data_IF_301627807716
#
_entry.id   IF_301627807716
#
_cell.length_a   1.000
_cell.length_b   1.000
_cell.length_c   1.000
_cell.angle_alpha   90.00
_cell.angle_beta   90.00
_cell.angle_gamma   90.00
#
_symmetry.space_group_name_H-M   'P 1'
#
loop_
_entity.id
_entity.type
_entity.pdbx_description
1 polymer ?
#
# COMPACT_ATOMS: atom_id res chain seq x y z
N UNK A 1 21.37 13.21 4.20
CA UNK A 1 19.80 12.78 4.31
C UNK A 1 19.61 12.06 5.79
N UNK A 2 18.32 13.25 6.66
CA UNK A 2 18.45 13.01 7.89
C UNK A 2 16.74 11.90 7.43
N UNK A 3 16.94 10.77 8.02
CA UNK A 3 15.75 9.83 7.83
C UNK A 3 14.54 9.89 9.04
N UNK A 4 14.83 10.77 10.14
CA UNK A 4 13.85 11.10 11.18
C UNK A 4 13.61 9.60 11.81
N UNK A 5 14.29 8.96 12.27
CA UNK A 5 13.98 7.89 12.79
C UNK A 5 13.45 8.19 14.45
N UNK A 6 13.75 8.79 14.86
CA UNK A 6 13.55 9.14 16.22
C UNK A 6 12.09 9.34 16.18
N UNK A 7 11.52 10.22 15.47
CA UNK A 7 10.22 10.64 15.12
C UNK A 7 9.17 9.60 14.21
N UNK A 8 9.74 8.89 13.46
CA UNK A 8 9.12 7.54 13.23
C UNK A 8 8.91 6.56 13.89
N UNK A 9 10.02 5.97 14.85
CA UNK A 9 9.53 5.23 15.46
C UNK A 9 8.50 5.78 17.10
N UNK A 10 8.31 7.24 16.88
CA UNK A 10 7.80 7.53 18.15
C UNK A 10 5.77 7.64 17.39
N UNK A 11 6.13 7.97 16.04
CA UNK A 11 4.66 7.62 15.60
C UNK A 11 4.35 6.57 15.05
N UNK A 12 5.04 5.25 14.89
CA UNK A 12 5.04 3.92 14.77
C UNK A 12 4.60 3.58 15.89
N UNK A 13 4.87 4.05 17.05
CA UNK A 13 4.59 3.17 18.51
C UNK A 13 3.05 4.07 19.22
N UNK A 14 3.12 5.11 18.36
CA UNK A 14 1.79 5.39 18.72
C UNK A 14 0.72 5.02 17.93
N UNK A 15 0.73 4.22 17.13
CA UNK A 15 -0.29 3.62 15.70
C UNK A 15 -0.06 1.70 16.17
N UNK A 16 0.90 1.38 16.85
CA UNK A 16 0.38 0.24 17.43
C UNK A 16 -0.25 -0.84 17.77
N UNK A 17 -1.56 -0.17 18.13
CA UNK A 17 -2.94 -1.05 18.19
C UNK A 17 -3.20 -1.14 16.72
N UNK A 18 -3.31 0.12 15.73
CA UNK A 18 -3.62 -0.36 14.20
C UNK A 18 -2.60 -0.98 13.52
N UNK A 19 -1.78 -1.21 13.98
CA UNK A 19 -0.58 -2.16 13.20
C UNK A 19 -1.20 -3.56 13.69
N UNK A 20 -1.55 -3.83 15.03
CA UNK A 20 -1.68 -5.29 15.54
C UNK A 20 -3.49 -5.72 15.12
N UNK A 21 -4.30 -4.78 14.52
CA UNK A 21 -5.52 -4.84 13.68
C UNK A 21 -4.98 -5.14 12.36
N UNK A 22 -3.81 -4.77 12.12
CA UNK A 22 -3.32 -4.65 10.71
C UNK A 22 -3.04 -6.02 10.41
N UNK A 23 -2.16 -6.66 11.39
CA UNK A 23 -1.32 -7.95 11.45
C UNK A 23 -2.36 -9.29 11.56
N UNK A 24 -3.02 -9.03 12.39
CA UNK A 24 -4.47 -9.98 12.64
C UNK A 24 -5.12 -9.88 10.96
N UNK A 25 -5.40 -8.97 10.13
CA UNK A 25 -6.20 -9.35 8.74
C UNK A 25 -5.39 -9.72 7.98
N UNK A 26 -3.84 -8.87 7.90
CA UNK A 26 -3.03 -9.85 6.99
C UNK A 26 -2.67 -10.73 7.27
N UNK A 27 -2.31 -11.76 8.18
CA UNK A 27 -2.23 -13.11 8.70
C UNK A 27 -3.24 -13.82 8.52
N UNK A 28 -4.54 -13.44 8.39
CA UNK A 28 -6.08 -13.96 8.49
C UNK A 28 -5.63 -14.30 6.52
N UNK A 29 -5.23 -13.37 5.94
CA UNK A 29 -5.46 -13.45 4.32
C UNK A 29 -4.39 -14.42 4.34
N UNK A 30 -2.86 -14.16 4.50
CA UNK A 30 -1.91 -15.42 4.63
C UNK A 30 -2.37 -16.57 4.99
N UNK A 31 -3.03 -16.97 5.41
CA UNK A 31 -3.86 -18.66 6.41
C UNK A 31 -4.91 -18.54 5.40
N UNK A 32 -5.53 -18.08 4.47
CA UNK A 32 -6.24 -18.09 3.59
C UNK A 32 -5.84 -18.80 2.13
N UNK A 33 -5.24 -17.73 1.92
CA UNK A 33 -4.21 -18.04 0.63
C UNK A 33 -3.33 -19.71 1.00
N UNK A 34 -3.01 -19.83 1.95
CA UNK A 34 -2.42 -21.17 2.39
C UNK A 34 -3.62 -22.36 2.27
N UNK A 35 -4.58 -22.05 2.78
CA UNK A 35 -5.20 -23.22 2.47
C UNK A 35 -5.81 -22.98 1.35
N UNK A 36 -6.12 -22.17 0.46
CA UNK A 36 -6.86 -22.32 -0.77
C UNK A 36 -5.38 -22.79 -1.52
N UNK A 37 -4.09 -22.42 -1.40
CA UNK A 37 -3.15 -23.03 -1.80
C UNK A 37 -3.57 -24.91 -1.62
N UNK A 38 -3.44 -25.71 -0.34
CA UNK A 38 -3.63 -26.24 -0.15
C UNK A 38 -4.82 -27.35 -0.85
N UNK A 39 -5.68 -26.64 -1.06
CA UNK A 39 -6.95 -27.36 -1.56
C UNK A 39 -6.86 -27.24 -3.05
N UNK A 40 -6.11 -26.46 -4.00
CA UNK A 40 -5.56 -26.34 -5.23
C UNK A 40 -4.64 -27.89 -5.34
N UNK A 41 -3.48 -28.13 -4.46
CA UNK A 41 -2.77 -29.25 -4.84
C UNK A 41 -3.55 -30.32 -4.59
N UNK A 42 -4.32 -30.70 -3.24
CA UNK A 42 -4.83 -31.60 -2.97
C UNK A 42 -6.07 -31.97 -3.59
N UNK A 43 -6.52 -31.68 -4.26
CA UNK A 43 -7.39 -31.73 -5.54
C UNK A 43 -6.94 -32.00 -6.78
N UNK A 44 -5.39 -31.15 -6.99
CA UNK A 44 -5.24 -31.90 -8.27
C UNK A 44 -3.95 -32.94 -7.48
N UNK A 45 -3.61 -33.11 -6.75
CA UNK A 45 -3.08 -34.65 -6.50
C UNK A 45 -4.21 -35.72 -6.65
N UNK A 46 -5.45 -35.52 -6.51
CA UNK A 46 -6.85 -36.64 -6.38
C UNK A 46 -7.24 -36.90 -7.87
N UNK A 47 -7.07 -35.53 -8.73
CA UNK A 47 -7.07 -35.77 -10.25
C UNK A 47 -6.18 -36.77 -10.56
N UNK A 48 -4.62 -36.38 -10.58
CA UNK A 48 -3.69 -37.07 -10.45
C UNK A 48 -3.95 -38.95 -10.24
N UNK A 49 -4.37 -39.15 -9.33
CA UNK A 49 -4.62 -40.26 -9.03
C UNK A 49 -5.93 -40.91 -9.78
N UNK A 50 -7.08 -40.36 -10.25
CA UNK A 50 -8.11 -41.14 -10.12
C UNK A 50 -8.43 -40.66 -11.63
N UNK A 51 -7.67 -39.71 -12.15
CA UNK A 51 -7.54 -39.56 -14.03
C UNK A 51 -7.17 -40.64 -14.88
N UNK A 52 -6.72 -41.58 -14.30
CA UNK A 52 -6.16 -43.03 -15.33
C UNK A 52 -5.28 -42.44 -16.14
N UNK A 53 -4.75 -42.38 -17.92
CA UNK A 53 -4.04 -41.38 -18.54
C UNK A 53 -4.06 -40.70 -19.23
N UNK A 54 -5.25 -39.61 -18.37
CA UNK A 54 -5.24 -38.24 -18.70
C UNK A 54 -5.00 -37.50 -17.14
N UNK A 55 -5.07 -38.15 -15.92
CA UNK A 55 -4.30 -37.87 -15.01
C UNK A 55 -3.80 -36.98 -14.51
N UNK A 56 -2.49 -36.85 -15.32
CA UNK A 56 -1.48 -35.48 -15.52
C UNK A 56 -1.86 -34.24 -15.44
N UNK A 57 -2.21 -34.44 -16.89
CA UNK A 57 -3.09 -33.22 -17.77
C UNK A 57 -4.03 -32.33 -16.75
N UNK A 58 -5.18 -33.29 -16.12
CA UNK A 58 -6.06 -33.13 -15.39
C UNK A 58 -5.26 -32.50 -14.10
N UNK A 59 -4.47 -33.31 -13.35
CA UNK A 59 -3.52 -32.39 -12.72
C UNK A 59 -2.96 -30.86 -12.73
N UNK A 60 -2.23 -31.15 -13.81
CA UNK A 60 -2.05 -29.80 -14.28
C UNK A 60 -3.18 -28.79 -14.87
N UNK A 61 -4.08 -29.08 -15.14
CA UNK A 61 -5.35 -28.01 -15.50
C UNK A 61 -6.05 -27.74 -14.41
N UNK A 62 -6.15 -28.35 -13.02
CA UNK A 62 -6.26 -27.73 -11.65
C UNK A 62 -5.72 -26.58 -11.16
N UNK A 63 -3.95 -26.77 -11.32
CA UNK A 63 -2.82 -26.31 -10.64
C UNK A 63 -2.68 -24.76 -11.13
N UNK A 64 -3.41 -25.05 -12.66
CA UNK A 64 -3.01 -23.43 -13.23
C UNK A 64 -4.50 -22.61 -13.34
N UNK A 65 -5.21 -23.13 -12.99
CA UNK A 65 -6.74 -22.73 -13.13
C UNK A 65 -6.75 -22.20 -11.38
N UNK A 66 -6.43 -23.30 -10.45
CA UNK A 66 -5.95 -22.67 -8.90
C UNK A 66 -5.39 -22.07 -8.83
N UNK A 67 -3.86 -21.28 -9.52
CA UNK A 67 -3.33 -20.51 -9.30
C UNK A 67 -3.70 -19.17 -9.99
N UNK A 68 -4.14 -19.23 -11.62
CA UNK A 68 -5.11 -18.15 -11.49
C UNK A 68 -6.06 -17.71 -11.03
N UNK A 69 -6.83 -18.34 -10.32
CA UNK A 69 -7.85 -18.29 -9.54
C UNK A 69 -7.67 -17.62 -8.10
N UNK A 70 -6.45 -18.19 -7.71
CA UNK A 70 -6.04 -17.55 -6.37
C UNK A 70 -5.51 -16.20 -6.54
N UNK A 71 -4.51 -15.67 -7.46
CA UNK A 71 -4.17 -14.89 -8.15
C UNK A 71 -5.28 -13.39 -7.73
N UNK A 72 -6.61 -13.75 -8.44
CA UNK A 72 -7.81 -13.04 -8.70
C UNK A 72 -8.22 -12.89 -7.19
N UNK A 73 -8.25 -14.00 -6.66
CA UNK A 73 -8.55 -13.52 -5.31
C UNK A 73 -7.97 -13.07 -4.30
N UNK A 74 -6.33 -12.92 -4.38
CA UNK A 74 -5.39 -12.15 -3.71
C UNK A 74 -5.81 -10.48 -4.08
N UNK A 75 -6.03 -10.70 -5.41
CA UNK A 75 -6.07 -9.10 -6.60
C UNK A 75 -7.18 -8.33 -6.13
N UNK A 76 -8.44 -9.33 -5.61
CA UNK A 76 -9.45 -8.73 -5.23
C UNK A 76 -9.63 -8.41 -3.63
N UNK A 77 -8.81 -9.06 -2.91
CA UNK A 77 -8.53 -8.92 -1.29
C UNK A 77 -7.64 -7.54 -1.53
N UNK A 78 -6.82 -7.08 -2.29
CA UNK A 78 -5.76 -6.09 -2.17
C UNK A 78 -6.48 -5.18 -2.64
N UNK A 79 -7.58 -4.62 -3.59
CA UNK A 79 -8.22 -3.99 -4.34
C UNK A 79 -9.31 -3.42 -3.17
N UNK A 80 -9.65 -3.75 -2.35
CA UNK A 80 -11.11 -3.79 -1.38
C UNK A 80 -10.63 -3.32 -0.18
N UNK A 81 -10.36 -5.19 1.05
CA UNK A 81 -9.92 -4.67 2.45
C UNK A 81 -9.00 -4.01 2.56
N UNK A 82 -7.79 -4.53 1.68
CA UNK A 82 -6.45 -4.69 2.21
C UNK A 82 -6.06 -3.04 2.44
N UNK A 83 -6.22 -2.44 1.10
CA UNK A 83 -6.11 -1.16 0.39
C UNK A 83 -6.71 -0.05 1.66
N UNK A 84 -8.38 -0.07 2.01
CA UNK A 84 -8.76 0.27 2.91
C UNK A 84 -8.36 0.34 4.44
N UNK A 85 -7.68 -1.04 4.82
CA UNK A 85 -6.83 -0.91 5.76
C UNK A 85 -5.35 -0.26 5.82
N UNK A 86 -4.84 0.01 4.38
CA UNK A 86 -3.85 0.81 4.15
C UNK A 86 -4.09 2.10 4.58
N UNK A 87 -5.26 3.16 3.95
CA UNK A 87 -5.28 4.33 4.08
C UNK A 87 -5.83 4.83 5.35
N UNK A 88 -6.83 3.65 6.22
CA UNK A 88 -7.25 3.71 7.46
C UNK A 88 -5.74 4.32 8.15
N UNK A 89 -4.68 3.16 8.26
CA UNK A 89 -3.32 3.73 8.90
C UNK A 89 -2.52 4.77 8.71
N UNK A 90 -3.15 5.06 6.80
CA UNK A 90 -2.20 6.67 6.96
C UNK A 90 -3.10 7.79 7.29
N UNK A 91 -4.57 7.37 7.23
CA UNK A 91 -5.10 8.61 8.39
C UNK A 91 -4.96 8.76 9.97
N UNK A 92 -4.39 7.25 10.55
CA UNK A 92 -4.30 7.29 11.92
C UNK A 92 -2.99 8.38 12.13
N UNK A 93 -2.08 8.15 11.35
CA UNK A 93 -0.55 8.38 11.25
C UNK A 93 -0.10 10.17 11.11
N UNK A 94 -1.50 10.27 9.84
CA UNK A 94 -1.17 11.99 9.85
C UNK A 94 -2.11 12.57 10.86
N UNK A 95 -3.01 11.82 11.46
CA UNK A 95 -3.70 12.55 12.78
C UNK A 95 -2.49 12.69 14.03
N UNK A 96 -1.78 11.74 14.01
CA UNK A 96 -0.63 12.10 15.25
C UNK A 96 0.63 12.81 14.67
N UNK A 97 0.59 12.92 13.26
CA UNK A 97 1.87 14.08 12.65
C UNK A 97 1.61 15.38 12.85
N UNK A 98 -0.46 15.45 12.69
CA UNK A 98 -0.76 17.07 12.81
C UNK A 98 -1.66 17.49 13.71
N UNK A 99 -1.97 16.27 14.70
CA UNK A 99 -2.44 17.04 15.67
C UNK A 99 -1.87 16.74 17.11
N UNK A 100 -0.95 15.38 16.97
CA UNK A 100 -0.21 15.13 18.08
C UNK A 100 -0.72 14.04 18.95
N UNK A 101 -2.20 13.75 19.01
CA UNK A 101 -3.20 13.02 19.19
C UNK A 101 -4.54 12.96 18.88
N UNK A 102 -4.90 11.42 19.00
CA UNK A 102 -6.15 10.93 18.49
C UNK A 102 -7.29 11.37 19.34
N UNK A 103 -8.34 11.50 19.31
CA UNK A 103 -9.93 11.60 20.24
C UNK A 103 -9.72 10.80 21.37
N UNK A 104 -9.56 10.65 22.59
CA UNK A 104 -9.88 9.71 24.00
C UNK A 104 -10.88 8.95 23.47
N UNK A 105 -11.02 7.80 24.12
CA UNK A 105 -11.58 6.63 23.94
C UNK A 105 -12.37 6.29 22.81
N UNK A 106 -11.90 6.29 21.62
CA UNK A 106 -12.04 5.71 20.31
C UNK A 106 -10.96 5.01 19.90
N UNK A 107 -11.46 3.52 19.32
CA UNK A 107 -10.17 2.89 18.80
C UNK A 107 -9.60 3.34 17.38
N UNK A 108 -8.20 3.62 17.42
CA UNK A 108 -7.43 4.05 16.35
C UNK A 108 -8.06 3.14 14.82
N UNK A 109 -8.47 2.30 14.77
CA UNK A 109 -9.66 1.57 13.72
C UNK A 109 -10.59 2.65 13.24
N UNK A 110 -11.48 2.99 14.36
CA UNK A 110 -12.56 3.47 13.97
C UNK A 110 -12.47 5.25 13.99
N UNK A 111 -11.06 6.00 14.34
CA UNK A 111 -10.71 7.42 13.93
C UNK A 111 -10.40 7.43 12.54
N UNK A 112 -9.56 5.86 12.36
CA UNK A 112 -8.86 5.97 10.81
C UNK A 112 -10.22 5.91 9.73
N UNK A 113 -11.19 4.74 10.28
CA UNK A 113 -12.60 4.24 9.07
C UNK A 113 -12.85 6.25 8.89
N UNK A 114 -13.60 6.83 10.27
CA UNK A 114 -14.00 8.26 10.12
C UNK A 114 -13.22 9.22 9.48
N UNK A 115 -12.00 9.20 9.21
CA UNK A 115 -11.28 10.44 8.68
C UNK A 115 -11.16 10.02 7.04
N UNK A 116 -11.36 8.47 6.98
CA UNK A 116 -11.29 8.35 5.82
C UNK A 116 -12.25 8.75 4.92
N UNK A 117 -13.74 8.51 5.64
CA UNK A 117 -15.09 8.61 5.17
C UNK A 117 -15.09 10.14 4.87
N UNK A 118 -14.94 10.96 6.10
CA UNK A 118 -15.39 12.43 6.02
C UNK A 118 -14.70 12.97 4.91
N UNK A 119 -13.69 12.40 4.01
CA UNK A 119 -12.97 12.77 3.49
C UNK A 119 -12.67 12.02 2.10
N UNK A 120 -13.17 11.20 1.62
CA UNK A 120 -13.65 10.40 0.83
C UNK A 120 -15.35 9.77 0.92
N UNK A 121 -16.11 10.54 0.14
CA UNK A 121 -17.43 9.98 0.29
C UNK A 121 -17.58 8.69 0.19
N UNK A 122 -17.07 7.63 -1.07
CA UNK A 122 -16.93 6.14 -0.89
C UNK A 122 -15.37 6.41 -1.23
N UNK A 123 -15.45 4.70 -0.90
CA UNK A 123 -14.33 4.07 -1.49
C UNK A 123 -14.25 3.88 -3.34
N UNK A 124 -14.76 3.96 -4.19
CA UNK A 124 -14.62 4.06 -5.33
C UNK A 124 -13.77 5.30 -5.82
N UNK A 125 -14.37 6.55 -5.33
CA UNK A 125 -13.97 8.02 -5.40
C UNK A 125 -12.17 7.50 -4.75
N UNK A 126 -11.72 7.17 -3.38
CA UNK A 126 -10.43 7.13 -2.84
C UNK A 126 -9.69 6.14 -4.54
N UNK A 127 -10.10 4.81 -4.32
CA UNK A 127 -9.87 4.41 -5.84
C UNK A 127 -9.07 4.65 -6.99
N UNK A 128 -10.15 5.72 -7.38
CA UNK A 128 -9.69 6.37 -8.33
C UNK A 128 -8.85 7.33 -8.73
N UNK A 129 -8.78 8.33 -7.09
CA UNK A 129 -8.07 9.74 -6.80
C UNK A 129 -6.11 8.97 -6.21
N UNK A 130 -6.02 7.57 -5.99
CA UNK A 130 -5.12 6.85 -5.45
C UNK A 130 -4.44 6.61 -7.29
N UNK A 131 -5.61 5.60 -7.86
CA UNK A 131 -4.80 5.51 -9.04
C UNK A 131 -4.58 6.89 -9.72
N UNK A 132 -4.55 7.92 -9.68
CA UNK A 132 -4.85 9.20 -10.64
C UNK A 132 -3.58 9.83 -10.19
N UNK A 133 -3.22 9.58 -8.77
CA UNK A 133 -2.13 10.21 -7.72
C UNK A 133 -1.00 9.18 -8.19
N UNK A 134 -0.85 8.29 -7.84
CA UNK A 134 -0.01 7.41 -8.12
C UNK A 134 0.61 7.01 -9.80
N UNK A 135 -0.50 7.69 -10.44
CA UNK A 135 0.16 7.60 -12.06
C UNK A 135 1.09 9.00 -12.25
N UNK A 136 0.52 10.04 -11.03
CA UNK A 136 1.03 11.55 -11.39
C UNK A 136 2.45 11.51 -10.45
N UNK A 137 2.48 10.70 -9.75
CA UNK A 137 3.93 10.57 -9.18
C UNK A 137 5.08 10.17 -9.71
N UNK A 138 4.51 8.86 -10.10
CA UNK A 138 5.46 7.70 -11.47
C UNK A 138 5.96 8.77 -12.22
N UNK A 139 4.76 9.65 -12.98
CA UNK A 139 5.74 10.57 -13.84
C UNK A 139 6.52 11.51 -13.57
N UNK A 140 6.39 12.28 -12.70
CA UNK A 140 7.18 12.98 -11.96
C UNK A 140 8.64 12.27 -11.49
N UNK A 141 8.44 11.18 -10.92
CA UNK A 141 9.70 10.50 -10.86
C UNK A 141 10.29 9.87 -11.69
N UNK A 142 9.82 9.56 -12.94
CA UNK A 142 10.47 9.06 -14.57
C UNK A 142 11.49 10.35 -14.62
N UNK A 143 11.06 11.63 -14.53
CA UNK A 143 12.04 12.54 -15.07
C UNK A 143 13.04 12.88 -14.12
N UNK A 144 13.58 12.07 -13.29
CA UNK A 144 14.67 12.20 -12.01
C UNK A 144 15.96 11.25 -12.57
N UNK A 145 16.89 11.52 -13.18
CA UNK A 145 17.77 11.05 -14.02
C UNK A 145 19.10 10.58 -13.06
N UNK A 146 19.21 10.98 -11.80
CA UNK A 146 20.31 10.48 -10.85
C UNK A 146 19.54 9.58 -9.71
N UNK A 147 18.48 8.96 -9.54
CA UNK A 147 18.10 7.97 -8.23
C UNK A 147 18.94 7.23 -8.15
N UNK A 148 20.05 6.25 -8.60
CA UNK A 148 21.15 5.58 -8.62
C UNK A 148 21.81 6.23 -7.23
N UNK A 149 21.99 7.50 -7.15
CA UNK A 149 23.63 8.56 -5.88
C UNK A 149 22.48 8.12 -4.77
N UNK A 150 20.63 8.01 -4.35
CA UNK A 150 20.61 7.65 -3.03
C UNK A 150 20.76 6.02 -2.66
N UNK A 151 21.22 4.94 -3.09
CA UNK A 151 21.27 3.63 -3.19
C UNK A 151 22.45 3.43 -2.11
N UNK A 152 22.54 3.59 -1.58
CA UNK A 152 23.66 2.95 -0.32
C UNK A 152 24.22 1.26 -0.19
N UNK A 153 24.34 0.74 -1.47
CA UNK A 153 24.92 -0.73 -2.13
C UNK A 153 25.90 -0.27 -2.79
N UNK A 154 27.16 -0.31 -2.51
CA UNK A 154 28.55 -0.36 -3.83
C UNK A 154 28.13 -1.51 -4.76
N UNK A 155 28.77 -0.81 -5.70
CA UNK A 155 29.09 -2.22 -7.24
C UNK A 155 27.51 -2.42 -7.59
N UNK A 156 26.40 -1.47 -7.72
CA UNK A 156 25.43 -1.99 -8.56
C UNK A 156 25.18 -0.65 -9.54
N UNK A 157 26.38 0.22 -10.01
CA UNK A 157 26.34 0.90 -11.03
C UNK A 157 25.83 0.40 -12.44
N UNK A 158 26.16 -1.10 -12.64
CA UNK A 158 25.51 -1.63 -13.93
C UNK A 158 24.24 -2.31 -13.51
N UNK A 159 23.39 -2.37 -12.43
CA UNK A 159 22.25 -3.03 -12.67
C UNK A 159 21.10 -1.90 -12.33
N UNK A 160 20.66 -1.45 -13.76
CA UNK A 160 19.94 -0.63 -13.65
C UNK A 160 18.54 -0.86 -13.66
N UNK A 161 17.89 -2.15 -13.95
CA UNK A 161 16.72 -3.53 -13.77
C UNK A 161 17.19 -3.40 -12.44
N UNK A 162 17.84 -3.44 -11.47
CA UNK A 162 17.50 -3.64 -9.87
C UNK A 162 17.26 -2.00 -9.36
N UNK A 163 17.81 -0.91 -10.10
CA UNK A 163 17.87 0.56 -9.37
C UNK A 163 15.69 0.81 -9.78
N UNK A 164 15.55 0.42 -10.83
CA UNK A 164 13.96 0.76 -11.59
C UNK A 164 13.37 -0.07 -10.32
N UNK A 165 13.25 -1.54 -10.08
CA UNK A 165 13.13 -1.98 -8.65
C UNK A 165 12.61 -1.16 -7.28
N UNK A 166 13.90 -0.65 -7.33
CA UNK A 166 13.72 -0.21 -5.65
C UNK A 166 13.21 1.12 -5.96
N UNK A 167 12.94 1.56 -6.91
CA UNK A 167 12.13 2.94 -7.30
C UNK A 167 11.31 2.21 -7.12
N UNK A 168 10.41 1.41 -7.78
CA UNK A 168 8.97 0.77 -8.26
C UNK A 168 8.82 0.59 -6.63
N UNK A 169 9.25 -0.32 -5.74
CA UNK A 169 8.95 -0.21 -4.43
C UNK A 169 8.50 0.81 -3.91
N UNK A 170 9.51 2.35 -3.58
CA UNK A 170 9.32 3.62 -3.06
C UNK A 170 8.27 4.32 -3.17
N UNK A 171 7.77 3.84 -4.57
CA UNK A 171 6.45 4.66 -5.14
C UNK A 171 5.69 4.05 -4.53
N UNK A 172 5.37 3.11 -4.09
CA UNK A 172 3.89 2.39 -2.86
C UNK A 172 4.15 3.59 -1.90
N UNK A 173 5.34 3.88 -1.48
CA UNK A 173 4.68 4.71 -0.27
C UNK A 173 5.21 5.91 -0.53
N UNK A 174 5.28 6.43 -1.47
CA UNK A 174 5.53 8.19 -2.16
C UNK A 174 3.62 8.79 -2.37
N UNK A 175 2.86 7.73 -2.48
CA UNK A 175 1.36 8.21 -3.14
C UNK A 175 0.95 8.24 -1.80
N UNK A 176 1.09 7.53 -0.68
CA UNK A 176 0.74 7.44 0.46
C UNK A 176 0.84 9.13 1.22
N UNK A 177 1.71 9.76 1.00
CA UNK A 177 1.85 10.68 1.41
C UNK A 177 1.09 12.29 0.92
N UNK A 178 0.47 12.19 -0.44
CA UNK A 178 -0.18 13.02 -1.22
C UNK A 178 -1.44 11.95 -0.33
N UNK A 179 -1.99 11.50 -0.28
CA UNK A 179 -3.27 10.80 0.10
C UNK A 179 -2.88 11.53 1.82
N UNK A 180 -2.17 11.14 2.48
CA UNK A 180 -1.92 11.71 4.03
C UNK A 180 -2.00 13.38 3.83
N UNK A 181 -1.82 14.08 3.03
CA UNK A 181 -1.81 15.33 2.67
C UNK A 181 -3.42 16.00 2.45
N UNK A 182 -4.17 15.28 1.58
CA UNK A 182 -5.58 15.68 1.24
C UNK A 182 -6.39 14.98 2.76
N UNK A 183 -6.25 14.25 3.53
CA UNK A 183 -6.62 13.86 4.93
C UNK A 183 -6.43 14.97 5.47
N UNK A 184 -5.16 15.71 5.31
CA UNK A 184 -4.95 16.57 6.45
C UNK A 184 -5.22 18.31 6.00
N UNK A 185 -5.40 18.13 5.12
CA UNK A 185 -5.75 20.21 4.68
C UNK A 185 -7.52 20.13 4.25
N UNK A 186 -8.03 18.84 4.57
CA UNK A 186 -9.68 18.00 4.76
C UNK A 186 -10.44 19.16 3.53
N UNK A 187 -10.00 19.53 2.32
CA UNK A 187 -10.85 20.67 1.48
C UNK A 187 -11.86 19.62 1.10
N UNK A 188 -13.46 19.79 0.87
CA UNK A 188 -14.90 19.82 0.34
C UNK A 188 -13.83 18.88 -0.81
N UNK A 189 -13.42 19.69 -1.95
CA UNK A 189 -12.91 19.32 -3.57
C UNK A 189 -11.34 18.44 -2.97
N UNK A 190 -11.77 17.50 -3.05
CA UNK A 190 -10.78 16.26 -2.24
C UNK A 190 -9.73 16.17 -3.54
N UNK A 191 -10.09 16.51 -4.78
CA UNK A 191 -9.14 16.42 -6.27
C UNK A 191 -8.08 17.66 -6.26
N UNK A 192 -8.51 18.57 -5.88
CA UNK A 192 -7.91 20.07 -5.44
C UNK A 192 -7.02 19.94 -4.04
N UNK A 193 -7.04 18.71 -3.01
CA UNK A 193 -6.34 18.17 -2.13
C UNK A 193 -4.96 17.73 -2.37
N UNK A 194 -5.62 16.37 -3.74
CA UNK A 194 -4.37 15.61 -3.56
C UNK A 194 -3.75 16.22 -5.32
N UNK A 195 -4.29 17.03 -5.88
CA UNK A 195 -3.27 17.79 -6.74
C UNK A 195 -2.17 18.66 -6.42
N UNK A 196 -2.48 19.62 -5.27
CA UNK A 196 -1.36 20.36 -4.25
C UNK A 196 -0.71 19.73 -3.84
N UNK A 197 -1.04 18.41 -3.29
CA UNK A 197 0.09 16.91 -2.85
C UNK A 197 0.81 16.53 -3.72
N UNK A 198 0.26 16.48 -4.89
CA UNK A 198 1.39 16.03 -5.77
C UNK A 198 2.45 17.28 -6.77
N UNK A 199 1.64 17.88 -6.23
CA UNK A 199 2.84 18.84 -6.61
C UNK A 199 3.98 19.79 -5.19
N UNK A 200 3.37 19.86 -4.40
CA UNK A 200 4.59 19.39 -3.00
C UNK A 200 5.26 18.28 -3.08
N UNK A 201 5.02 17.33 -3.30
CA UNK A 201 5.61 15.98 -3.20
C UNK A 201 6.64 16.36 -4.42
N UNK A 202 6.21 16.94 -5.82
CA UNK A 202 7.71 16.71 -6.90
C UNK A 202 8.45 17.94 -6.42
N UNK A 203 7.72 18.83 -5.55
CA UNK A 203 9.43 19.85 -4.99
C UNK A 203 10.01 19.89 -3.87
N UNK A 204 9.29 18.66 -3.14
CA UNK A 204 9.91 18.50 -2.30
C UNK A 204 10.86 16.69 -2.35
N UNK A 205 10.33 16.34 -3.78
CA UNK A 205 11.28 14.83 -3.94
C UNK A 205 12.41 14.67 -3.83
N UNK A 206 13.53 15.04 -3.47
CA UNK A 206 14.87 14.98 -3.03
C UNK A 206 15.05 14.00 -1.85
N UNK A 207 14.04 15.17 -1.07
CA UNK A 207 14.12 14.16 0.53
C UNK A 207 13.27 13.04 0.82
N UNK A 208 11.94 12.98 -0.19
CA UNK A 208 10.87 11.81 0.18
C UNK A 208 11.27 10.98 -0.38
N UNK A 209 11.38 10.70 -1.55
CA UNK A 209 11.96 9.55 -2.68
C UNK A 209 13.21 9.16 -2.09
N UNK A 210 14.41 10.02 -1.91
CA UNK A 210 15.74 9.15 -1.78
C UNK A 210 15.38 8.61 0.09
N UNK A 211 14.48 9.06 0.99
CA UNK A 211 13.81 8.35 2.36
C UNK A 211 13.17 6.93 1.47
N UNK A 212 12.11 7.12 1.03
CA UNK A 212 11.31 6.25 0.32
C UNK A 212 12.58 4.79 -0.16
N UNK A 213 13.41 5.33 -1.38
CA UNK A 213 14.45 4.44 -1.65
C UNK A 213 15.32 3.73 -0.51
N UNK A 214 16.05 4.24 0.23
CA UNK A 214 16.41 3.71 1.50
C UNK A 214 15.60 3.17 2.22
N UNK A 215 14.65 3.65 2.82
CA UNK A 215 13.39 2.50 3.68
C UNK A 215 12.44 1.46 2.71
N UNK A 216 12.35 1.24 1.30
CA UNK A 216 12.31 0.10 0.97
C UNK A 216 13.15 -1.00 0.67
N UNK A 217 14.71 -0.44 0.30
CA UNK A 217 16.02 -1.11 0.67
C UNK A 217 15.88 -2.03 2.03
N UNK A 218 15.69 -1.34 2.87
CA UNK A 218 15.96 -1.29 4.54
C UNK A 218 14.20 -2.57 4.78
N UNK A 219 13.34 -2.21 3.70
CA UNK A 219 11.94 -3.25 3.76
C UNK A 219 12.08 -4.44 3.42
N UNK A 220 13.00 -4.85 2.56
CA UNK A 220 13.39 -6.11 1.57
C UNK A 220 14.91 -6.72 2.85
N UNK A 221 15.84 -6.21 3.20
CA UNK A 221 16.98 -6.22 4.19
C UNK A 221 16.26 -6.67 5.50
N UNK A 222 15.39 -5.97 5.72
CA UNK A 222 14.87 -6.72 7.28
C UNK A 222 13.77 -7.93 6.81
N UNK A 223 12.82 -7.88 5.62
CA UNK A 223 12.15 -9.38 5.43
C UNK A 223 13.38 -10.35 5.25
N UNK A 224 14.28 -10.20 4.26
CA UNK A 224 15.47 -11.56 4.73
C UNK A 224 15.92 -12.02 6.19
N UNK A 225 16.11 -10.46 6.85
CA UNK A 225 16.65 -11.21 8.38
C UNK A 225 15.50 -11.85 8.76
N UNK A 226 14.25 -11.62 8.87
CA UNK A 226 13.00 -12.22 9.24
C UNK A 226 12.65 -13.79 9.20
N UNK A 227 13.24 -13.82 7.29
CA UNK A 227 12.97 -15.26 6.94
C UNK A 227 14.25 -16.26 7.42
N UNK A 228 15.27 -15.81 7.35
CA UNK A 228 16.24 -16.55 8.42
C UNK A 228 16.26 -16.51 9.64
N UNK A 229 15.81 -15.27 10.16
CA UNK A 229 15.12 -15.92 11.99
C UNK A 229 14.46 -16.81 12.05
N UNK A 230 12.86 -16.89 11.21
CA UNK A 230 11.87 -17.76 11.07
C UNK A 230 12.81 -19.29 10.74
N UNK A 231 13.80 -18.63 9.63
CA UNK A 231 13.84 -20.19 8.93
C UNK A 231 14.90 -21.03 9.96
N UNK A 232 15.74 -20.62 10.65
CA UNK A 232 16.30 -21.12 11.71
C UNK A 232 15.61 -22.07 12.52
N UNK A 233 14.31 -22.24 13.00
CA UNK A 233 13.23 -22.52 13.82
C UNK A 233 12.55 -24.19 12.63
N UNK A 234 12.29 -22.93 11.34
CA UNK A 234 11.09 -24.06 10.70
C UNK A 234 11.95 -25.15 10.04
N UNK A 235 13.24 -24.60 8.87
CA UNK A 235 14.12 -25.76 8.26
C UNK A 235 14.44 -26.22 8.98
N UNK A 236 14.83 -27.19 10.38
CA UNK A 236 15.38 -27.72 10.95
C UNK A 236 14.08 -29.17 10.93
N UNK A 237 12.92 -28.54 11.58
CA UNK A 237 11.81 -29.57 11.38
C UNK A 237 11.40 -29.97 9.89
N UNK A 238 11.35 -29.00 9.02
CA UNK A 238 11.23 -29.87 7.58
C UNK A 238 12.49 -30.81 7.35
N UNK A 239 13.72 -30.59 7.38
CA UNK A 239 14.19 -31.77 7.15
C UNK A 239 14.53 -33.29 8.16
N UNK A 240 14.00 -32.71 9.20
CA UNK A 240 13.74 -34.43 9.65
C UNK A 240 12.38 -34.66 9.61
N UNK A 241 11.28 -34.32 8.79
CA UNK A 241 10.21 -34.92 8.39
C UNK A 241 10.90 -36.23 7.52
N UNK A 242 11.97 -36.46 6.93
CA UNK A 242 12.56 -37.44 5.82
C UNK A 242 11.63 -37.80 4.54
N UNK A 243 12.35 -38.28 4.11
CA UNK A 243 11.46 -38.21 2.78
C UNK A 243 11.02 -38.87 2.24
N UNK A 244 9.91 -39.69 3.10
CA UNK A 244 8.59 -40.18 3.27
C UNK A 244 7.35 -39.16 3.30
N UNK A 245 7.40 -37.59 3.33
CA UNK A 245 6.94 -37.01 3.93
C UNK A 245 7.28 -35.27 3.08
N UNK A 246 7.49 -35.85 1.49
CA UNK A 246 7.86 -35.01 0.48
C UNK A 246 6.87 -33.53 0.48
N UNK A 247 5.88 -33.45 0.14
CA UNK A 247 5.02 -32.80 0.64
C UNK A 247 4.79 -31.93 2.09
N UNK A 248 4.60 -32.50 2.78
CA UNK A 248 4.74 -32.13 4.44
C UNK A 248 6.21 -30.76 4.44
N UNK A 249 7.00 -31.42 4.13
CA UNK A 249 8.43 -30.77 4.13
C UNK A 249 8.61 -29.60 3.36
N UNK A 250 8.07 -29.99 2.17
CA UNK A 250 7.64 -28.84 1.29
C UNK A 250 7.35 -27.20 2.08
N UNK A 251 6.24 -28.10 2.24
CA UNK A 251 5.42 -27.14 3.46
C UNK A 251 5.96 -26.14 4.28
N UNK A 252 6.50 -27.01 5.22
CA UNK A 252 7.34 -26.13 6.64
C UNK A 252 8.37 -25.73 5.78
N UNK A 253 8.81 -26.13 5.04
CA UNK A 253 10.23 -25.25 4.79
C UNK A 253 9.93 -23.98 3.93
N UNK A 254 8.45 -23.72 3.34
CA UNK A 254 8.19 -22.70 2.71
C UNK A 254 7.39 -21.32 3.99
N UNK A 255 7.20 -22.34 5.08
CA UNK A 255 6.55 -21.17 6.22
C UNK A 255 7.41 -19.96 6.91
N UNK A 256 8.33 -19.87 6.79
CA UNK A 256 9.30 -18.83 7.33
C UNK A 256 9.15 -17.62 5.92
N UNK A 257 9.12 -17.97 4.76
CA UNK A 257 8.62 -17.24 3.91
C UNK A 257 7.44 -16.56 3.67
N UNK A 258 6.40 -17.26 4.25
CA UNK A 258 5.04 -17.44 4.21
C UNK A 258 4.23 -16.16 5.46
N UNK A 259 5.52 -16.67 6.65
CA UNK A 259 5.42 -15.44 7.95
C UNK A 259 6.06 -14.31 7.72
N UNK A 260 7.08 -14.57 7.64
CA UNK A 260 8.27 -13.40 6.99
C UNK A 260 7.15 -12.33 6.40
N UNK A 261 7.03 -12.98 4.95
CA UNK A 261 6.16 -12.14 4.04
C UNK A 261 4.70 -11.55 5.34
N UNK A 262 4.16 -11.80 5.21
CA UNK A 262 3.29 -11.71 6.33
C UNK A 262 3.16 -10.15 7.20
N UNK A 263 4.69 -10.91 8.12
CA UNK A 263 5.26 -9.44 9.22
C UNK A 263 5.83 -8.74 8.28
N UNK A 264 6.36 -8.36 7.35
CA UNK A 264 6.68 -7.73 6.68
C UNK A 264 5.80 -6.59 5.69
N UNK A 265 4.45 -7.42 5.33
CA UNK A 265 3.41 -6.43 5.04
C UNK A 265 2.34 -5.22 6.21
N UNK A 266 2.54 -6.24 7.71
CA UNK A 266 1.93 -5.68 8.54
C UNK A 266 2.68 -4.69 9.86
N UNK A 267 4.04 -5.02 9.39
CA UNK A 267 4.64 -4.28 10.41
C UNK A 267 6.06 -3.30 9.50
N UNK A 268 6.65 -3.98 9.14
CA UNK A 268 7.96 -3.62 8.06
C UNK A 268 7.09 -2.34 7.17
N UNK A 269 6.47 -2.35 6.38
CA UNK A 269 5.86 -1.76 5.38
C UNK A 269 5.16 -0.10 6.20
N UNK A 270 4.36 -0.51 6.99
CA UNK A 270 3.90 0.12 8.00
C UNK A 270 4.68 1.19 8.22
N UNK A 271 5.84 0.95 9.20
CA UNK A 271 7.07 1.74 9.68
C UNK A 271 7.67 2.30 8.41
N UNK A 272 7.82 2.02 7.02
CA UNK A 272 8.34 2.36 5.85
C UNK A 272 7.62 4.23 5.70
N UNK A 273 6.31 3.65 5.72
CA UNK A 273 5.15 4.25 5.45
C UNK A 273 5.37 5.27 6.38
N UNK A 274 5.23 5.30 7.65
CA UNK A 274 5.25 6.44 8.62
C UNK A 274 6.79 7.03 8.29
N UNK A 275 7.92 6.80 7.77
CA UNK A 275 9.42 7.62 7.64
C UNK A 275 8.96 8.27 6.73
N UNK A 276 8.05 7.88 5.26
CA UNK A 276 8.22 8.81 4.24
C UNK A 276 6.83 10.07 4.84
N UNK A 277 5.87 9.41 5.49
CA UNK A 277 5.12 10.52 5.52
C UNK A 277 5.77 11.82 6.49
N UNK A 278 6.59 11.30 7.52
CA UNK A 278 7.47 11.95 8.43
C UNK A 278 8.27 13.26 7.52
N UNK A 279 9.11 12.48 6.48
CA UNK A 279 9.54 12.97 5.51
C UNK A 279 9.39 14.07 4.96
N UNK A 280 7.93 13.66 4.55
CA UNK A 280 7.57 14.74 3.62
C UNK A 280 6.78 15.60 4.10
N UNK A 281 6.20 15.27 5.76
CA UNK A 281 5.44 16.67 6.77
C UNK A 281 6.91 17.43 6.81
N UNK A 282 8.09 17.43 6.62
CA UNK A 282 9.05 18.20 7.35
C UNK A 282 9.37 19.17 5.96
N UNK A 283 9.38 18.52 5.03
CA UNK A 283 10.13 19.21 4.07
C UNK A 283 8.95 19.53 3.00
N UNK A 284 7.69 19.80 3.19
CA UNK A 284 7.13 19.97 1.55
C UNK A 284 5.55 20.49 2.49
N UNK A 285 5.21 20.11 3.89
CA UNK A 285 4.33 20.95 4.39
C UNK A 285 4.64 22.50 4.87
N UNK A 286 3.81 23.07 4.53
CA UNK A 286 4.01 24.84 4.53
C UNK A 286 4.76 25.69 3.64
N UNK A 287 5.13 24.74 2.14
CA UNK A 287 5.99 25.15 1.61
C UNK A 287 4.39 26.05 0.35
N UNK A 288 5.10 27.15 -0.42
CA UNK A 288 3.64 27.83 -1.16
C UNK A 288 3.70 26.70 -2.80
N UNK A 289 2.86 26.72 -2.98
CA UNK A 289 2.08 25.48 -4.16
C UNK A 289 3.83 25.90 -5.84
N UNK A 290 4.15 25.57 -6.53
CA UNK A 290 4.81 25.92 -7.28
C UNK A 290 4.34 25.54 -8.57
N UNK A 291 4.21 26.75 -9.33
CA UNK A 291 3.53 26.99 -10.24
C UNK A 291 4.07 26.10 -11.74
N UNK A 292 5.53 26.72 -11.38
CA UNK A 292 6.27 25.82 -12.15
C UNK A 292 6.81 24.48 -12.16
N UNK A 293 6.36 23.93 -11.23
CA UNK A 293 6.06 22.55 -10.97
C UNK A 293 5.19 22.05 -11.40
N UNK A 294 3.52 22.41 -11.31
CA UNK A 294 2.71 22.43 -11.46
C UNK A 294 2.40 22.33 -13.25
N UNK A 295 3.61 22.98 -14.01
CA UNK A 295 3.68 23.26 -15.55
C UNK A 295 4.31 22.17 -15.76
N UNK A 296 5.13 22.14 -15.03
CA UNK A 296 6.21 20.38 -15.32
C UNK A 296 5.57 19.04 -15.46
N UNK A 297 4.39 18.90 -14.34
CA UNK A 297 3.94 18.37 -14.30
C UNK A 297 2.95 17.77 -14.99
N UNK A 298 2.24 18.80 -15.14
CA UNK A 298 0.97 18.77 -16.14
C UNK A 298 1.70 18.50 -18.09
N UNK A 299 2.89 19.21 -17.99
CA UNK A 299 3.39 18.51 -19.40
C UNK A 299 3.67 16.69 -19.55
N UNK A 300 4.48 16.13 -18.28
CA UNK A 300 4.70 14.96 -18.22
C UNK A 300 3.70 13.96 -18.04
N UNK A 301 2.13 14.23 -17.50
CA UNK A 301 1.56 13.69 -16.89
C UNK A 301 0.12 13.40 -17.36
N UNK A 302 -0.49 12.66 -18.09
CA UNK A 302 -1.80 12.31 -18.13
C UNK A 302 -3.31 12.10 -17.05
N UNK A 303 -2.34 11.33 -16.28
CA UNK A 303 -2.91 11.33 -14.57
C UNK A 303 -2.93 12.47 -14.15
N UNK A 304 -2.08 13.60 -14.08
CA UNK A 304 -2.05 15.06 -13.52
C UNK A 304 -3.18 15.95 -13.99
N UNK A 305 -3.35 15.63 -15.47
CA UNK A 305 -4.19 16.82 -15.75
C UNK A 305 -5.64 16.03 -15.84
N UNK A 306 -6.00 14.78 -15.97
CA UNK A 306 -7.54 14.10 -15.30
C UNK A 306 -7.45 14.37 -13.76
N UNK A 307 -6.35 14.59 -12.87
CA UNK A 307 -6.41 15.37 -11.73
C UNK A 307 -6.86 17.04 -11.98
N UNK A 308 -6.56 17.64 -12.22
CA UNK A 308 -6.70 19.01 -12.94
C UNK A 308 -8.02 19.33 -13.32
N UNK A 309 -8.76 18.25 -14.16
CA UNK A 309 -9.85 18.51 -14.73
C UNK A 309 -10.93 18.31 -13.81
N UNK A 310 -10.88 17.10 -12.61
CA UNK A 310 -12.19 16.54 -11.93
C UNK A 310 -12.00 17.81 -10.70
N UNK A 311 -10.74 18.25 -10.46
CA UNK A 311 -10.88 19.64 -9.30
C UNK A 311 -11.88 20.71 -10.54
N UNK A 312 -11.62 21.17 -11.04
CA UNK A 312 -12.27 21.94 -12.02
C UNK A 312 -13.58 21.72 -11.93
N UNK A 313 -13.70 20.33 -12.54
CA UNK A 313 -15.39 19.92 -12.78
C UNK A 313 -16.06 20.65 -11.30
N UNK A 314 -15.38 19.42 -10.35
CA UNK A 314 -16.36 19.79 -8.53
C UNK A 314 -16.26 20.93 -8.41
N UNK A 315 -15.34 22.09 -8.88
CA UNK A 315 -15.63 23.71 -8.70
C UNK A 315 -17.21 24.46 -9.42
N UNK A 316 -17.37 23.56 -10.98
CA UNK A 316 -18.44 23.69 -11.22
C UNK A 316 -19.80 23.00 -11.18
N UNK A 317 -19.93 22.22 -10.22
CA UNK A 317 -20.94 21.93 -9.42
C UNK A 317 -21.42 22.55 -8.50
N UNK A 318 -22.30 23.61 -8.46
CA UNK A 318 -22.97 24.36 -6.73
C UNK A 318 -23.21 23.79 -5.96
N UNK A 319 -22.32 23.75 -4.64
CA UNK A 319 -23.07 23.27 -3.38
C UNK A 319 -24.03 23.14 -3.59
N UNK A 320 -25.17 22.39 -3.92
CA UNK A 320 -26.68 21.98 -3.72
C UNK A 320 -27.52 21.47 -4.95
N UNK A 321 -26.34 21.07 -6.12
CA UNK A 321 -26.84 20.08 -7.55
C UNK A 321 -26.75 18.86 -7.10
N UNK A 322 -26.21 18.01 -6.03
CA UNK A 322 -26.14 16.53 -5.40
C UNK A 322 -27.78 16.74 -3.93
N UNK A 323 -28.39 17.35 -3.89
CA UNK A 323 -29.64 17.22 -3.62
C UNK A 323 -30.36 17.75 -4.12
N UNK A 324 -30.81 16.35 -5.06
CA UNK A 324 -32.00 15.98 -6.17
C UNK A 324 -33.08 15.42 -5.18
N UNK A 325 -34.13 16.60 -4.79
CA UNK A 325 -35.12 16.81 -3.74
C UNK A 325 -36.36 16.62 -4.44
N UNK A 326 -36.42 15.35 -5.89
CA UNK A 326 -37.09 15.05 -6.31
C UNK A 326 -37.37 13.57 -5.48
N UNK A 327 -36.56 13.06 -4.58
CA UNK A 327 -36.89 11.80 -3.50
C UNK A 327 -37.92 12.16 -2.56
N UNK A 328 -38.05 13.77 -2.41
CA UNK A 328 -39.00 13.61 -0.87
C UNK A 328 -40.34 13.62 -0.76
N UNK A 329 -40.94 12.44 -0.09
CA UNK A 329 -42.09 12.19 -0.27
C UNK A 329 -43.16 13.44 -0.04
N UNK A 330 -44.33 13.60 -0.13
CA UNK A 330 -45.32 15.15 -0.36
C UNK A 330 -45.49 14.56 1.42
N UNK A 331 -45.73 15.88 2.16
CA UNK A 331 -46.08 15.81 3.41
C UNK A 331 -47.58 15.65 3.35
N UNK A 332 -48.51 14.47 4.25
CA UNK A 332 -49.53 14.49 4.43
C UNK A 332 -50.79 15.20 4.43
N UNK A 333 -51.62 14.87 3.35
CA UNK A 333 -52.63 16.04 3.67
C UNK A 333 -53.49 16.35 5.26
N UNK A 334 -53.83 17.26 5.44
CA UNK A 334 -54.37 17.93 6.59
C UNK A 334 -56.21 17.21 6.50
#
# INVERSE_FOLDING_TARGET
>A
MNLHLGETVRIFLKTLPFVIVRAGIYSAFGLAALAYAGAVLGLAALFAKVGGGAGGLMALVVVVLGLGGGWGLVGLARSWLLHVVKVGHVAVATAYLTAGELPAGESQYDVGKRLVLEQFVDVNLLFVLDGLVKGSTRAVNRQIENVSAWIPIPGIEGLAQWAQRVVAAAMNFVDETVLSYSLHKKQKNVWQSALEGVVLYAQSYQHVLANAVVMAIAGWASFGVIVLALGIFFWPISYSLGAGHGTLQSVVFLLPFLFGYVLKLSIVNPFVMISVLVTFYKHALGQPISAEWQARIERASDKFRELQQRARDFVAQPPGAAADDSLRPAPPPA
#
